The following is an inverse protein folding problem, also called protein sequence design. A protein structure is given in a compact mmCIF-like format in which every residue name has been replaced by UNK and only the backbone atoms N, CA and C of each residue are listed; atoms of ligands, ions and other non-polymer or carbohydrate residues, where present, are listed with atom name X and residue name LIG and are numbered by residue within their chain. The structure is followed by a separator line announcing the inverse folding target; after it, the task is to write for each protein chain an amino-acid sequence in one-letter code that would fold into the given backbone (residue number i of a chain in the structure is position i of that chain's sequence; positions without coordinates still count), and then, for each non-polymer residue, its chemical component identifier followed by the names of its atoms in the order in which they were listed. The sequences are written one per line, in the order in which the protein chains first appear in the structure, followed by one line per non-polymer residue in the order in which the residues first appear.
data_IF_375329748660
#
_entry.id   IF_375329748660
#
_cell.length_a   1.000
_cell.length_b   1.000
_cell.length_c   1.000
_cell.angle_alpha   90.00
_cell.angle_beta   90.00
_cell.angle_gamma   90.00
#
_symmetry.space_group_name_H-M   'P 1'
#
loop_
_entity.id
_entity.type
_entity.pdbx_description
1 polymer ?
#
# COMPACT_ATOMS: atom_id res chain seq x y z
N UNK A 1 3.18 2.68 -9.52
CA UNK A 1 4.49 1.91 -8.74
C UNK A 1 4.02 0.18 -8.49
N UNK A 2 5.35 -0.17 -8.96
CA UNK A 2 4.56 -1.97 -8.64
C UNK A 2 4.75 -2.25 -7.29
N UNK A 3 3.63 -2.93 -7.19
CA UNK A 3 4.80 -4.25 -6.02
C UNK A 3 5.69 -4.96 -6.53
N UNK A 4 6.63 -5.42 -5.61
CA UNK A 4 8.10 -6.05 -5.57
C UNK A 4 8.04 -7.04 -4.76
N UNK A 5 8.36 -8.07 -5.03
CA UNK A 5 8.53 -9.07 -4.29
C UNK A 5 9.84 -9.26 -4.03
N UNK A 6 10.52 -9.65 -2.66
CA UNK A 6 11.81 -10.03 -2.20
C UNK A 6 11.78 -11.46 -2.30
N UNK A 7 12.49 -12.01 -3.40
CA UNK A 7 12.52 -13.61 -3.75
C UNK A 7 12.84 -14.27 -2.87
N UNK A 8 13.96 -14.16 -2.11
CA UNK A 8 14.71 -14.22 -0.71
C UNK A 8 13.47 -14.83 0.28
N UNK A 9 12.96 -13.81 0.54
CA UNK A 9 12.03 -14.16 1.61
C UNK A 9 10.62 -14.70 1.34
N UNK A 10 10.34 -14.48 0.27
CA UNK A 10 8.86 -15.23 -0.03
C UNK A 10 8.87 -17.30 -0.39
N UNK A 11 8.29 -17.58 0.46
CA UNK A 11 7.85 -19.01 0.57
C UNK A 11 6.96 -20.01 -0.21
N UNK A 12 6.19 -18.85 -1.03
CA UNK A 12 5.60 -19.53 -2.14
C UNK A 12 3.96 -19.77 -1.51
N UNK A 13 3.87 -19.41 -0.05
CA UNK A 13 2.80 -19.55 0.85
C UNK A 13 3.15 -20.99 1.09
N UNK A 14 4.02 -21.62 1.29
CA UNK A 14 4.10 -22.66 1.77
C UNK A 14 3.77 -23.67 0.75
N UNK A 15 3.50 -23.60 -0.42
CA UNK A 15 3.58 -24.69 -1.82
C UNK A 15 1.66 -24.32 -2.29
N UNK A 16 1.11 -23.35 -1.77
CA UNK A 16 -0.47 -23.43 -1.74
C UNK A 16 -0.45 -23.24 -3.30
N UNK A 17 -1.31 -23.81 -4.19
CA UNK A 17 -1.90 -23.62 -5.21
C UNK A 17 -2.59 -22.00 -5.48
N UNK A 18 -2.63 -21.15 -5.18
CA UNK A 18 -3.35 -20.03 -4.60
C UNK A 18 -2.77 -19.07 -3.46
N UNK A 19 -1.86 -17.99 -3.79
CA UNK A 19 -1.15 -17.18 -2.55
C UNK A 19 -2.15 -16.25 -2.06
N UNK A 20 -2.07 -15.96 -0.66
CA UNK A 20 -2.42 -14.77 0.32
C UNK A 20 -2.79 -13.46 -1.05
N UNK A 21 -1.12 -13.44 -1.72
CA UNK A 21 -1.42 -12.23 -2.14
C UNK A 21 -2.36 -12.13 -3.77
N UNK A 22 -2.29 -13.43 -4.11
CA UNK A 22 -2.90 -13.57 -5.35
C UNK A 22 -4.77 -13.38 -5.40
N UNK A 23 -5.10 -13.91 -3.98
CA UNK A 23 -6.60 -13.65 -3.48
C UNK A 23 -6.67 -12.19 -3.47
N UNK A 24 -5.76 -11.69 -2.59
CA UNK A 24 -6.06 -10.31 -2.32
C UNK A 24 -5.83 -9.11 -3.70
N UNK A 25 -5.14 -9.54 -4.25
CA UNK A 25 -5.04 -8.54 -5.84
C UNK A 25 -6.30 -8.22 -6.10
N UNK A 26 -6.85 -6.93 -6.02
CA UNK A 26 -8.30 -6.18 -6.82
C UNK A 26 -8.08 -6.11 -8.78
N UNK A 27 -6.91 -6.20 -9.02
CA UNK A 27 -6.26 -6.61 -10.11
C UNK A 27 -6.05 -7.68 -10.87
N UNK A 28 -5.82 -9.16 -10.27
CA UNK A 28 -5.15 -10.29 -10.77
C UNK A 28 -3.65 -10.42 -10.85
N UNK A 29 -3.02 -9.67 -10.84
CA UNK A 29 -1.84 -9.02 -11.13
C UNK A 29 -0.23 -9.90 -10.42
N UNK A 30 -1.12 -10.40 -9.30
CA UNK A 30 -0.03 -11.70 -8.79
C UNK A 30 0.00 -13.15 -9.36
N UNK A 31 1.00 -13.81 -9.21
CA UNK A 31 1.24 -14.78 -9.73
C UNK A 31 2.33 -15.78 -8.99
N UNK A 32 2.17 -17.29 -9.22
CA UNK A 32 3.65 -17.67 -9.24
C UNK A 32 4.29 -18.22 -10.16
N UNK A 33 5.54 -18.25 -9.96
CA UNK A 33 6.43 -18.53 -11.20
C UNK A 33 7.41 -19.51 -10.35
N UNK A 34 8.22 -20.38 -11.27
CA UNK A 34 9.57 -21.27 -10.50
C UNK A 34 10.85 -20.28 -10.96
N UNK A 35 11.30 -20.44 -9.91
CA UNK A 35 12.38 -19.97 -9.68
C UNK A 35 13.56 -20.85 -9.42
N UNK A 36 14.56 -20.97 -10.06
CA UNK A 36 15.90 -21.34 -9.52
C UNK A 36 16.28 -20.69 -8.75
N UNK A 37 16.72 -21.42 -7.12
CA UNK A 37 18.01 -20.77 -6.42
C UNK A 37 19.29 -21.04 -7.01
N UNK A 38 19.93 -20.25 -6.85
CA UNK A 38 21.29 -20.12 -7.98
C UNK A 38 22.30 -20.72 -6.58
N UNK A 39 22.12 -20.97 -5.68
CA UNK A 39 22.85 -21.86 -4.40
C UNK A 39 23.11 -22.85 -4.47
N UNK A 40 21.42 -23.29 -4.34
CA UNK A 40 20.73 -24.91 -4.29
C UNK A 40 20.78 -25.85 -5.56
N UNK A 41 20.07 -25.15 -6.68
CA UNK A 41 19.83 -25.53 -7.92
C UNK A 41 18.61 -26.15 -7.65
N UNK A 42 17.73 -25.69 -6.46
CA UNK A 42 16.44 -26.00 -6.40
C UNK A 42 15.46 -25.19 -7.00
N UNK A 43 14.32 -25.44 -7.60
CA UNK A 43 13.06 -25.55 -8.17
C UNK A 43 12.13 -25.52 -6.80
N UNK A 44 11.84 -23.43 -6.84
CA UNK A 44 10.89 -23.05 -5.67
C UNK A 44 9.84 -22.15 -6.27
N UNK A 45 8.59 -22.24 -5.97
CA UNK A 45 7.65 -21.27 -6.73
C UNK A 45 7.63 -19.91 -5.91
N UNK A 46 7.54 -18.90 -6.12
CA UNK A 46 7.76 -17.73 -5.65
C UNK A 46 6.78 -16.50 -6.23
N UNK A 47 5.91 -16.16 -5.47
CA UNK A 47 5.41 -14.96 -6.02
C UNK A 47 6.28 -13.88 -6.98
N UNK A 48 5.27 -13.42 -7.95
CA UNK A 48 5.09 -12.37 -8.92
C UNK A 48 4.63 -11.48 -9.13
N UNK A 49 4.46 -9.82 -9.44
CA UNK A 49 3.66 -9.48 -9.82
C UNK A 49 4.36 -9.90 -11.59
N UNK A 50 3.20 -9.67 -12.46
CA UNK A 50 2.71 -10.35 -13.75
C UNK A 50 2.94 -9.04 -14.83
N UNK A 51 2.60 -8.14 -13.97
CA UNK A 51 2.23 -7.23 -14.63
C UNK A 51 2.07 -5.25 -13.87
N UNK A 52 3.35 -5.32 -13.90
CA UNK A 52 3.72 -4.30 -12.51
C UNK A 52 3.47 -2.63 -13.36
N UNK A 53 2.95 -2.21 -14.20
CA UNK A 53 2.25 -1.34 -14.31
C UNK A 53 0.94 -1.04 -14.23
N UNK A 54 0.17 -2.26 -14.29
CA UNK A 54 -1.37 -2.25 -13.88
C UNK A 54 -1.51 -1.87 -12.11
N UNK A 55 -0.35 -1.82 -11.67
CA UNK A 55 -0.59 -1.80 -10.20
C UNK A 55 -0.47 -0.26 -9.56
N UNK A 56 -2.15 -0.07 -8.99
CA UNK A 56 -2.52 1.22 -8.76
C UNK A 56 -2.04 1.39 -7.26
N UNK A 57 -1.37 0.18 -6.31
CA UNK A 57 -0.80 0.66 -5.30
C UNK A 57 -1.58 0.76 -4.20
N UNK A 58 -2.95 -0.41 -4.32
CA UNK A 58 -3.70 -0.26 -3.19
C UNK A 58 -2.98 -1.14 -1.53
N UNK A 59 -1.62 -1.19 -1.46
CA UNK A 59 -0.56 -2.52 -0.53
C UNK A 59 -1.74 -3.59 0.01
N UNK A 60 -3.00 -3.89 -0.54
CA UNK A 60 -3.12 -5.14 0.25
C UNK A 60 -2.41 -6.05 -0.06
N UNK A 61 -1.73 -6.38 -1.12
CA UNK A 61 -0.82 -7.91 -0.99
C UNK A 61 -0.02 -7.94 -0.19
N UNK A 62 0.90 -6.50 0.18
CA UNK A 62 2.00 -6.29 1.00
C UNK A 62 1.46 -6.31 2.75
N UNK A 63 0.39 -6.10 3.12
CA UNK A 63 -0.05 -5.96 4.32
C UNK A 63 -0.40 -7.32 4.24
N UNK A 64 -0.98 -8.90 3.84
CA UNK A 64 -1.28 -9.97 3.92
C UNK A 64 -0.35 -10.52 3.85
N UNK A 65 1.27 -10.27 3.18
CA UNK A 65 2.01 -11.31 3.35
C UNK A 65 2.72 -11.84 4.43
N UNK A 66 2.50 -12.85 4.51
CA UNK A 66 2.54 -13.45 6.01
C UNK A 66 4.21 -13.35 6.26
N UNK A 67 4.94 -13.65 5.32
CA UNK A 67 6.63 -13.21 5.28
C UNK A 67 7.32 -12.13 4.95
N UNK A 68 6.04 -11.28 4.87
CA UNK A 68 6.68 -10.03 4.74
C UNK A 68 7.86 -9.67 3.45
N UNK A 69 7.27 -10.68 2.26
CA UNK A 69 8.28 -10.36 0.86
C UNK A 69 7.88 -9.30 0.35
N UNK A 70 7.19 -8.55 0.64
CA UNK A 70 6.72 -7.46 -0.55
C UNK A 70 6.53 -6.05 -0.21
N UNK A 71 6.96 -5.98 -0.80
CA UNK A 71 7.30 -4.02 -0.83
C UNK A 71 6.57 -3.07 -1.76
N UNK A 72 6.46 -2.15 -2.04
CA UNK A 72 6.44 -0.93 -2.87
C UNK A 72 7.37 -0.06 -3.68
N UNK A 73 8.26 -0.50 -4.43
CA UNK A 73 9.27 0.47 -4.88
C UNK A 73 8.65 1.44 -5.25
N UNK A 74 8.87 2.58 -4.81
CA UNK A 74 8.22 3.98 -5.45
C UNK A 74 9.43 4.72 -6.23
N UNK A 75 9.24 5.52 -7.23
CA UNK A 75 9.43 6.56 -7.99
C UNK A 75 8.95 7.67 -7.72
N UNK A 76 7.77 7.54 -7.06
CA UNK A 76 6.72 9.23 -6.56
C UNK A 76 7.88 10.00 -5.33
N UNK A 77 7.05 11.05 -4.92
CA UNK A 77 7.35 12.16 -4.71
C UNK A 77 8.10 11.93 -3.14
N UNK A 78 7.46 10.93 -2.26
CA UNK A 78 8.26 10.28 -0.96
C UNK A 78 9.24 9.41 -1.10
N UNK A 79 9.53 8.74 -1.73
CA UNK A 79 10.16 7.40 -2.12
C UNK A 79 10.83 6.89 -3.41
N UNK A 80 11.32 8.38 -3.83
CA UNK A 80 11.93 8.23 -5.39
C UNK A 80 12.60 6.85 -5.63
N UNK A 81 13.23 6.79 -7.11
CA UNK A 81 13.56 5.55 -7.44
C UNK A 81 14.90 4.88 -6.64
N UNK A 82 14.66 3.89 -5.93
CA UNK A 82 15.49 2.76 -5.29
C UNK A 82 15.27 3.34 -3.64
N UNK A 83 13.76 3.55 -3.52
CA UNK A 83 12.68 3.55 -2.19
C UNK A 83 12.09 2.62 -2.07
N UNK A 84 11.81 2.55 -1.01
CA UNK A 84 10.46 1.53 -0.82
C UNK A 84 9.77 1.76 0.24
N UNK A 85 8.43 1.26 0.68
CA UNK A 85 7.58 1.77 1.41
C UNK A 85 6.87 0.51 1.57
N UNK A 86 6.97 -0.05 2.97
CA UNK A 86 5.84 -1.18 3.30
C UNK A 86 5.30 -1.04 4.73
N UNK A 87 3.51 -0.92 4.79
CA UNK A 87 2.89 -1.27 5.43
C UNK A 87 2.91 -2.36 6.24
N UNK A 88 3.32 -2.89 7.88
CA UNK A 88 3.17 -3.76 8.58
C UNK A 88 1.94 -3.40 9.39
N UNK A 89 0.75 -4.00 9.50
CA UNK A 89 -0.78 -4.37 9.84
C UNK A 89 -0.11 -4.67 11.46
N UNK A 90 -0.69 -4.39 12.65
CA UNK A 90 -0.67 -4.66 14.18
C UNK A 90 -1.97 -4.91 14.35
N UNK A 91 -2.47 -5.08 15.33
CA UNK A 91 -3.51 -5.26 16.34
C UNK A 91 -4.54 -4.40 16.32
N UNK A 92 -4.09 -3.05 16.07
CA UNK A 92 -4.62 -1.62 17.29
C UNK A 92 -4.09 -0.46 16.19
N UNK A 93 -2.57 -1.11 15.07
CA UNK A 93 -2.00 0.06 14.44
C UNK A 93 -1.43 -0.46 13.61
N UNK A 94 -0.97 0.18 12.09
CA UNK A 94 0.25 0.13 11.09
C UNK A 94 1.40 0.63 11.41
N UNK A 95 2.37 0.56 11.17
CA UNK A 95 3.23 0.89 11.19
C UNK A 95 3.80 1.07 9.57
N UNK A 96 3.80 2.07 9.15
CA UNK A 96 4.80 2.68 7.65
C UNK A 96 6.15 2.82 8.08
N UNK A 97 6.79 1.84 7.12
CA UNK A 97 7.91 1.79 7.46
C UNK A 97 8.67 2.76 5.74
N UNK A 98 9.28 3.99 5.59
CA UNK A 98 9.72 4.27 4.23
C UNK A 98 11.08 3.88 4.54
N UNK A 99 11.62 3.56 3.06
CA UNK A 99 13.56 3.10 3.15
C UNK A 99 13.62 4.29 1.78
N UNK A 100 14.36 5.27 2.12
CA UNK A 100 14.53 6.01 1.11
C UNK A 100 15.72 5.49 0.31
N UNK A 101 15.91 5.99 -0.51
CA UNK A 101 17.22 5.63 -1.44
C UNK A 101 18.54 5.95 -1.21
N UNK A 102 18.95 7.24 -0.17
CA UNK A 102 20.04 7.15 0.56
C UNK A 102 20.40 6.10 1.77
N UNK A 103 19.17 5.23 2.12
CA UNK A 103 19.53 4.69 2.77
C UNK A 103 18.98 4.78 4.25
N UNK A 104 18.43 6.02 4.49
CA UNK A 104 17.36 6.41 5.73
C UNK A 104 16.22 5.80 5.61
N UNK A 105 15.59 5.42 6.92
CA UNK A 105 14.43 4.87 6.94
C UNK A 105 13.61 5.72 8.37
N UNK A 106 12.28 6.24 8.14
CA UNK A 106 11.47 6.70 8.27
C UNK A 106 10.74 5.73 8.57
N UNK A 107 9.53 6.16 10.18
CA UNK A 107 8.63 5.10 10.52
C UNK A 107 7.70 5.75 10.89
N UNK A 108 6.29 5.45 10.95
CA UNK A 108 5.12 6.25 11.44
C UNK A 108 4.24 5.32 11.41
N UNK A 109 3.74 5.34 13.07
CA UNK A 109 2.41 4.43 13.37
C UNK A 109 1.14 5.17 13.23
N UNK A 110 0.17 4.49 13.04
CA UNK A 110 -0.91 5.24 13.32
C UNK A 110 -1.86 4.31 13.16
N UNK A 111 -3.00 4.40 14.29
CA UNK A 111 -3.82 3.69 14.30
C UNK A 111 -4.96 3.33 13.79
N UNK A 112 -5.04 2.22 13.77
CA UNK A 112 -6.05 1.35 12.47
C UNK A 112 -7.77 2.14 12.88
N UNK A 113 -8.19 2.67 13.94
CA UNK A 113 -9.17 3.00 14.14
C UNK A 113 -8.57 4.38 15.24
N UNK A 114 -10.16 5.59 14.96
CA UNK A 114 -9.73 7.09 16.03
C UNK A 114 -10.67 6.23 17.51
N UNK A 115 -11.49 5.24 16.96
CA UNK A 115 -12.73 5.23 18.07
C UNK A 115 -12.84 3.99 18.11
N UNK A 116 -13.50 3.52 19.55
CA UNK A 116 -13.17 2.28 19.78
C UNK A 116 -14.19 1.37 19.06
N UNK A 117 -13.96 0.22 18.97
CA UNK A 117 -15.37 -0.51 18.47
C UNK A 117 -16.44 -0.94 19.31
N UNK A 118 -17.82 -0.56 19.00
CA UNK A 118 -18.88 -0.17 20.01
C UNK A 118 -19.62 0.83 20.40
N UNK A 119 -18.11 1.73 20.54
CA UNK A 119 -18.17 3.13 20.48
C UNK A 119 -19.35 4.42 19.52
N UNK A 120 -19.14 3.78 18.44
CA UNK A 120 -20.14 4.22 17.48
C UNK A 120 -21.57 3.60 16.99
N UNK A 121 -22.32 3.37 16.95
CA UNK A 121 -23.35 3.58 16.41
C UNK A 121 -24.01 3.73 15.21
N UNK A 122 -23.90 3.41 13.87
CA UNK A 122 -23.55 3.64 12.32
C UNK A 122 -25.34 3.89 12.11
N UNK A 123 -25.77 3.05 12.31
CA UNK A 123 -27.11 3.26 12.26
C UNK A 123 -28.00 4.31 13.09
N UNK A 124 -27.51 4.69 14.51
CA UNK A 124 -28.03 5.88 15.02
C UNK A 124 -27.24 6.93 14.65
N UNK A 125 -26.39 6.87 14.05
CA UNK A 125 -24.98 7.84 13.21
C UNK A 125 -25.06 8.95 14.72
N UNK A 126 -25.05 8.54 15.90
CA UNK A 126 -24.16 8.70 17.09
C UNK A 126 -22.45 8.32 16.63
N UNK A 127 -22.13 9.39 17.00
CA UNK A 127 -20.29 9.61 17.31
C UNK A 127 -19.38 9.33 15.76
N UNK A 128 -20.84 9.69 14.55
CA UNK A 128 -19.61 10.12 13.35
C UNK A 128 -19.57 11.38 13.26
N UNK A 129 -18.27 11.90 12.85
CA UNK A 129 -18.49 13.19 12.24
C UNK A 129 -19.30 13.76 11.26
N UNK A 130 -20.78 14.41 11.23
CA UNK A 130 -21.19 14.72 10.06
C UNK A 130 -20.18 15.63 9.06
N UNK A 131 -19.85 14.74 7.85
CA UNK A 131 -19.41 16.04 7.15
C UNK A 131 -19.89 17.52 6.88
N UNK A 132 -19.24 18.61 7.04
CA UNK A 132 -19.97 19.94 6.78
C UNK A 132 -20.19 20.24 5.30
N UNK A 133 -21.32 19.35 4.99
CA UNK A 133 -21.99 19.56 3.46
C UNK A 133 -22.28 21.28 3.35
N UNK A 134 -22.20 22.09 3.68
CA UNK A 134 -21.79 23.71 3.36
C UNK A 134 -21.02 23.59 2.45
N UNK A 135 -19.85 22.97 2.79
CA UNK A 135 -18.32 23.28 2.35
C UNK A 135 -18.09 22.75 1.09
N UNK A 136 -18.98 21.22 0.77
CA UNK A 136 -19.11 20.88 -0.59
C UNK A 136 -19.75 22.06 -1.50
N UNK A 137 -20.50 23.00 -0.82
CA UNK A 137 -21.23 23.80 -1.74
C UNK A 137 -20.00 25.68 -2.32
N UNK A 138 -18.96 25.06 -1.80
CA UNK A 138 -18.08 26.45 -2.01
C UNK A 138 -17.47 26.28 -3.14
N UNK A 139 -17.91 27.50 -4.26
CA UNK A 139 -17.32 27.30 -4.82
C UNK A 139 -15.39 27.28 -5.28
N UNK A 140 -15.02 26.30 -5.64
CA UNK A 140 -13.82 25.82 -6.10
C UNK A 140 -13.37 24.45 -4.64
N UNK A 141 -14.61 24.27 -4.06
CA UNK A 141 -13.63 23.18 -2.98
C UNK A 141 -13.09 22.06 -3.54
N UNK A 142 -13.36 21.41 -4.89
CA UNK A 142 -12.94 20.27 -5.60
C UNK A 142 -12.40 21.17 -6.71
N UNK A 143 -11.60 22.20 -6.99
CA UNK A 143 -11.14 22.48 -8.22
C UNK A 143 -9.21 22.99 -7.66
N UNK A 144 -9.33 23.32 -5.99
CA UNK A 144 -8.20 23.59 -5.70
C UNK A 144 -7.83 24.64 -5.63
N UNK A 145 -8.45 25.25 -6.71
CA UNK A 145 -7.96 27.28 -6.74
C UNK A 145 -8.75 28.01 -6.02
N UNK A 146 -8.80 28.40 -4.85
CA UNK A 146 -8.55 29.12 -4.15
C UNK A 146 -8.01 30.76 -4.99
N UNK A 147 -8.70 31.62 -5.15
CA UNK A 147 -7.76 32.91 -5.44
C UNK A 147 -6.39 33.70 -5.01
N UNK A 148 -6.60 33.35 -4.04
CA UNK A 148 -4.96 33.14 -3.05
C UNK A 148 -3.74 32.28 -3.96
N UNK A 149 -3.91 31.29 -4.62
CA UNK A 149 -3.69 30.28 -4.27
C UNK A 149 -3.20 29.78 -6.26
N UNK A 150 -3.44 30.72 -7.06
CA UNK A 150 -3.82 30.85 -8.11
C UNK A 150 -2.30 31.35 -8.73
N UNK A 151 -1.71 30.12 -9.09
CA UNK A 151 -0.32 30.41 -10.01
C UNK A 151 -0.49 31.77 -10.93
N UNK A 152 0.22 33.02 -10.71
CA UNK A 152 0.66 33.46 -12.21
C UNK A 152 0.73 32.73 -13.40
N UNK A 153 -0.27 33.22 -14.19
CA UNK A 153 0.07 32.65 -15.32
C UNK A 153 1.19 32.89 -15.72
N UNK A 154 1.67 32.55 -16.55
CA UNK A 154 3.14 33.18 -17.34
C UNK A 154 2.03 33.70 -18.46
N UNK A 155 2.54 35.31 -18.83
CA UNK A 155 2.46 36.02 -20.17
C UNK A 155 3.34 35.19 -21.64
#
# INVERSE_FOLDING_TARGET
MPSFVITDKCDGCQGQDKTACMYICPHDLMALKKVVDKDTNEVKMKGVNQEPVQCWECYSCVKICPTQAIEIRCYADFAPLGGSVFPMPGSDSIMWTIKFRNGEIKRFKFPTRIVNPGEVDIFAGEGVAQADISRVKEQGFFTHQSKERALPVPA
#
